data_IF_030785469281
#
_entry.id   IF_030785469281
#
_cell.length_a   1.000
_cell.length_b   1.000
_cell.length_c   1.000
_cell.angle_alpha   90.00
_cell.angle_beta   90.00
_cell.angle_gamma   90.00
#
_symmetry.space_group_name_H-M   'P 1'
#
loop_
_entity.id
_entity.type
_entity.pdbx_description
1 polymer ?
#
# COMPACT_ATOMS: atom_id res chain seq x y z
N UNK A 1 22.93 -13.56 27.49
CA UNK A 1 22.19 -12.54 27.12
C UNK A 1 21.36 -12.97 26.38
N UNK A 2 19.89 -12.99 26.60
CA UNK A 2 19.23 -13.60 25.44
C UNK A 2 18.47 -12.69 24.57
N UNK A 3 18.92 -12.89 23.14
CA UNK A 3 18.23 -11.74 22.01
C UNK A 3 17.15 -11.02 21.93
N UNK A 4 16.15 -12.37 22.54
CA UNK A 4 14.81 -12.24 22.53
C UNK A 4 14.02 -11.60 23.64
N UNK A 5 14.59 -10.93 24.63
CA UNK A 5 14.66 -10.17 25.90
C UNK A 5 14.51 -8.61 25.45
N UNK A 6 14.86 -8.67 24.46
CA UNK A 6 15.52 -7.13 24.01
C UNK A 6 14.14 -6.23 23.12
N UNK A 7 13.51 -5.71 24.58
CA UNK A 7 11.81 -5.65 23.64
C UNK A 7 11.86 -3.85 24.28
N UNK A 8 11.49 -2.86 23.43
CA UNK A 8 10.99 -1.64 24.08
C UNK A 8 10.44 -1.36 25.50
N UNK A 9 9.54 -2.25 25.76
CA UNK A 9 8.69 -2.59 26.85
C UNK A 9 9.18 -2.99 27.83
N UNK A 10 9.95 -3.92 27.63
CA UNK A 10 11.00 -4.33 28.76
C UNK A 10 11.97 -3.58 29.00
N UNK A 11 13.17 -3.28 28.52
CA UNK A 11 14.25 -2.66 28.37
C UNK A 11 14.14 -1.46 27.52
N UNK A 12 13.61 -0.02 27.75
CA UNK A 12 13.41 0.72 26.78
C UNK A 12 14.88 1.19 26.45
N UNK A 13 15.66 1.83 27.22
CA UNK A 13 17.13 2.03 27.41
C UNK A 13 18.03 1.29 26.09
N UNK A 14 18.13 0.37 26.54
CA UNK A 14 19.49 -0.54 26.45
C UNK A 14 19.05 -0.90 24.86
N UNK A 15 17.34 -1.00 25.08
CA UNK A 15 16.27 -1.78 23.27
C UNK A 15 17.40 -0.58 22.67
N UNK A 16 16.65 0.56 22.61
CA UNK A 16 17.04 2.32 21.94
C UNK A 16 18.64 2.02 21.24
N UNK A 17 19.45 2.09 22.41
CA UNK A 17 20.96 1.90 22.00
C UNK A 17 21.90 0.84 21.29
N UNK A 18 21.02 -0.02 21.16
CA UNK A 18 21.42 -1.24 20.57
C UNK A 18 20.66 -0.76 18.84
N UNK A 19 19.55 -0.46 18.74
CA UNK A 19 18.78 -0.04 17.88
C UNK A 19 19.78 0.77 16.94
N UNK A 20 20.42 1.75 17.55
CA UNK A 20 21.18 3.06 16.94
C UNK A 20 22.45 2.39 16.72
N UNK A 21 23.14 1.35 17.57
CA UNK A 21 24.25 1.00 17.30
C UNK A 21 23.96 0.25 15.23
N UNK A 22 23.31 -0.49 15.86
CA UNK A 22 22.86 -1.18 14.62
C UNK A 22 22.89 -0.50 13.09
N UNK A 23 21.75 0.42 13.57
CA UNK A 23 21.32 1.54 12.57
C UNK A 23 22.85 2.00 11.71
N UNK A 24 23.70 2.57 12.97
CA UNK A 24 25.24 3.05 12.42
C UNK A 24 25.61 2.23 11.70
N UNK A 25 25.88 0.71 12.20
CA UNK A 25 26.85 -0.75 11.73
C UNK A 25 26.11 -0.43 10.31
N UNK A 26 24.75 -0.28 9.85
CA UNK A 26 24.31 -0.56 8.54
C UNK A 26 23.89 1.22 7.46
N UNK A 27 24.32 1.42 8.03
CA UNK A 27 24.25 2.95 7.49
C UNK A 27 26.06 3.27 7.43
N UNK A 28 27.25 2.67 7.90
CA UNK A 28 28.23 2.97 7.89
C UNK A 28 29.02 1.61 6.69
N UNK A 29 28.24 0.93 6.71
CA UNK A 29 28.34 -0.57 5.78
C UNK A 29 27.75 -0.16 4.40
N UNK A 30 26.36 0.26 4.68
CA UNK A 30 26.08 0.21 3.39
C UNK A 30 26.54 1.84 2.66
N UNK A 31 27.11 3.06 3.10
CA UNK A 31 27.97 4.23 2.78
C UNK A 31 29.10 3.71 2.15
N UNK A 32 29.84 2.54 2.74
CA UNK A 32 30.78 2.12 2.14
C UNK A 32 30.51 1.33 1.05
N UNK A 33 29.71 0.69 1.12
CA UNK A 33 29.31 0.07 -0.79
C UNK A 33 28.62 0.99 -1.62
N UNK A 34 28.48 1.95 -0.74
CA UNK A 34 27.86 2.87 -2.10
C UNK A 34 29.19 4.17 -2.71
N UNK A 35 29.91 4.35 -1.83
CA UNK A 35 31.52 4.50 -2.19
C UNK A 35 32.30 3.57 -3.40
N UNK A 36 32.11 2.39 -2.64
CA UNK A 36 32.91 1.49 -3.41
C UNK A 36 32.18 1.80 -4.75
N UNK A 37 31.03 2.03 -5.47
CA UNK A 37 30.16 2.53 -6.53
C UNK A 37 30.42 3.66 -7.01
N UNK A 38 32.02 4.37 -6.93
CA UNK A 38 32.27 5.62 -7.09
C UNK A 38 31.35 6.28 -7.86
N UNK A 39 30.74 5.98 -9.11
CA UNK A 39 30.01 6.39 -10.19
C UNK A 39 28.52 6.64 -9.47
N UNK A 40 28.09 5.69 -8.79
CA UNK A 40 26.92 5.79 -8.05
C UNK A 40 26.81 6.57 -6.86
N UNK A 41 27.52 6.80 -6.30
CA UNK A 41 27.96 7.74 -5.05
C UNK A 41 27.92 9.14 -5.81
N UNK A 42 28.85 9.33 -6.62
CA UNK A 42 28.97 10.76 -7.26
C UNK A 42 27.46 11.25 -8.14
N UNK A 43 26.78 10.22 -8.86
CA UNK A 43 26.13 10.77 -9.25
C UNK A 43 24.93 11.34 -8.00
N UNK A 44 24.77 10.39 -7.07
CA UNK A 44 23.73 10.41 -6.03
C UNK A 44 24.12 11.47 -5.63
N UNK A 45 25.28 11.90 -5.05
CA UNK A 45 25.96 13.39 -4.64
C UNK A 45 25.44 14.57 -5.23
N UNK A 46 25.39 14.31 -6.92
CA UNK A 46 25.44 16.00 -7.53
C UNK A 46 23.89 15.98 -7.45
N UNK A 47 23.20 14.91 -7.50
CA UNK A 47 21.50 15.16 -7.83
C UNK A 47 21.04 15.42 -6.39
N UNK A 48 21.91 15.16 -5.56
CA UNK A 48 21.44 15.63 -3.71
C UNK A 48 21.60 17.26 -3.74
N UNK A 49 23.09 17.72 -4.28
CA UNK A 49 23.38 19.01 -4.34
C UNK A 49 22.48 19.48 -5.20
N UNK A 50 22.41 19.24 -6.39
CA UNK A 50 21.35 19.54 -7.56
C UNK A 50 20.19 20.44 -6.55
N UNK A 51 19.30 19.62 -5.99
CA UNK A 51 18.29 19.70 -5.57
C UNK A 51 18.10 20.79 -4.34
N UNK A 52 19.06 20.34 -3.33
CA UNK A 52 19.17 21.34 -2.19
C UNK A 52 19.98 22.57 -2.77
N UNK A 53 20.66 22.75 -3.97
CA UNK A 53 20.75 24.19 -4.49
C UNK A 53 19.65 24.40 -5.04
N UNK A 54 18.60 24.01 -5.94
CA UNK A 54 17.57 24.30 -6.52
C UNK A 54 16.44 25.43 -5.53
N UNK A 55 16.40 24.22 -4.25
CA UNK A 55 15.61 24.67 -3.15
C UNK A 55 15.86 25.90 -2.95
N UNK A 56 17.34 26.09 -2.20
CA UNK A 56 17.37 27.43 -1.91
C UNK A 56 17.80 28.24 -2.79
N UNK A 57 18.35 28.62 -3.75
CA UNK A 57 18.39 29.49 -4.89
C UNK A 57 16.76 30.15 -5.28
N UNK A 58 16.57 31.34 -5.05
CA UNK A 58 15.42 32.13 -5.36
C UNK A 58 15.80 32.23 -6.79
N UNK A 59 14.60 31.93 -7.36
CA UNK A 59 15.14 32.39 -9.12
C UNK A 59 13.99 31.94 -9.65
N UNK A 60 13.82 32.25 -10.91
CA UNK A 60 12.22 31.68 -11.90
C UNK A 60 12.40 29.81 -12.16
N UNK A 61 12.78 29.70 -11.40
CA UNK A 61 12.45 28.17 -11.72
C UNK A 61 12.03 27.47 -10.45
N UNK A 62 11.65 27.94 -9.03
CA UNK A 62 11.34 28.33 -7.70
C UNK A 62 9.76 27.90 -7.90
N UNK A 63 8.68 28.00 -9.07
CA UNK A 63 7.43 27.70 -9.11
C UNK A 63 7.67 26.40 -9.29
N UNK A 64 8.43 25.85 -10.41
CA UNK A 64 8.84 24.09 -11.24
C UNK A 64 8.79 23.06 -10.11
N UNK A 65 9.85 24.18 -8.81
CA UNK A 65 10.70 23.03 -7.99
C UNK A 65 9.35 23.03 -6.61
N UNK A 66 8.40 23.67 -6.46
CA UNK A 66 7.45 23.75 -5.22
C UNK A 66 6.78 22.71 -5.74
N UNK A 67 6.02 23.02 -7.70
CA UNK A 67 5.00 22.13 -8.24
C UNK A 67 5.90 20.33 -8.09
N UNK A 68 6.80 20.37 -7.81
CA UNK A 68 7.53 19.03 -8.26
C UNK A 68 7.56 18.36 -6.67
N UNK A 69 7.75 19.52 -5.95
CA UNK A 69 7.93 18.47 -4.26
C UNK A 69 6.54 18.43 -3.68
N UNK A 70 5.33 19.12 -4.11
CA UNK A 70 3.93 18.94 -3.69
C UNK A 70 3.58 17.45 -4.61
N UNK A 71 3.75 17.43 -5.60
CA UNK A 71 3.31 16.43 -6.41
C UNK A 71 4.42 14.87 -5.82
N UNK A 72 5.66 15.26 -5.11
CA UNK A 72 6.29 13.57 -4.95
C UNK A 72 6.04 13.71 -3.43
N UNK A 73 5.28 14.84 -2.51
CA UNK A 73 4.72 14.36 -1.19
C UNK A 73 3.33 13.77 -1.68
N UNK A 74 2.71 14.75 -2.90
CA UNK A 74 1.46 13.66 -3.22
C UNK A 74 1.59 11.60 -3.38
N UNK A 75 2.34 11.64 -3.99
CA UNK A 75 2.98 10.68 -4.56
C UNK A 75 3.35 9.55 -3.43
N UNK A 76 4.26 10.08 -2.37
CA UNK A 76 5.11 9.85 -1.49
C UNK A 76 3.73 9.15 -0.02
N UNK A 77 2.69 10.23 -0.01
CA UNK A 77 1.44 9.95 1.13
C UNK A 77 0.41 8.61 0.57
N UNK A 78 0.30 8.39 -0.91
CA UNK A 78 -0.44 7.56 -1.23
C UNK A 78 0.61 5.79 -1.10
N UNK A 79 1.89 5.69 -1.64
CA UNK A 79 2.78 4.93 -1.14
C UNK A 79 2.80 4.79 0.45
N UNK A 80 2.55 5.80 1.09
CA UNK A 80 3.26 5.06 2.58
C UNK A 80 1.80 4.66 3.07
N UNK A 81 0.33 5.53 2.83
CA UNK A 81 -1.14 4.65 3.01
C UNK A 81 -1.05 3.19 2.64
N UNK A 82 -0.46 3.22 1.26
CA UNK A 82 -0.40 1.75 0.90
C UNK A 82 0.35 0.65 1.50
N UNK A 83 1.56 1.33 2.19
CA UNK A 83 2.36 0.74 3.09
C UNK A 83 1.67 -0.13 4.27
N UNK A 84 1.49 0.76 5.07
CA UNK A 84 0.59 0.87 6.03
C UNK A 84 -1.03 0.18 6.02
N UNK A 85 -1.27 0.27 4.79
CA UNK A 85 -2.71 -0.63 5.01
C UNK A 85 -2.36 -2.23 4.58
N UNK A 86 -1.45 -2.64 4.26
CA UNK A 86 -0.31 -4.01 4.52
C UNK A 86 -0.06 -4.25 5.14
N UNK A 87 0.64 -3.28 6.31
CA UNK A 87 1.46 -3.95 7.58
C UNK A 87 0.63 -4.36 8.38
N UNK A 88 0.09 -5.27 8.23
CA UNK A 88 -0.21 -6.05 9.84
C UNK A 88 -2.09 -6.63 9.40
N UNK A 89 -1.67 -8.27 8.91
CA UNK A 89 -2.70 -9.70 8.56
C UNK A 89 -3.83 -9.23 8.05
N UNK A 90 -3.73 -8.37 6.82
CA UNK A 90 -4.47 -8.36 5.50
C UNK A 90 -5.83 -7.60 5.54
N UNK A 91 -6.17 -6.98 6.06
CA UNK A 91 -7.43 -6.11 6.31
C UNK A 91 -7.34 -4.69 5.03
N UNK A 92 -6.47 -4.96 3.84
CA UNK A 92 -6.19 -3.98 2.59
C UNK A 92 -7.26 -3.39 2.33
N UNK A 93 -8.33 -4.19 2.00
CA UNK A 93 -9.58 -4.19 0.98
C UNK A 93 -10.56 -2.69 2.17
N UNK A 94 -10.23 -3.13 3.19
CA UNK A 94 -10.72 -2.13 4.40
C UNK A 94 -10.30 -0.89 4.57
N UNK A 95 -8.80 -0.80 4.35
CA UNK A 95 -7.96 0.69 4.27
C UNK A 95 -8.39 0.89 2.71
N UNK A 96 -8.88 0.52 1.69
CA UNK A 96 -8.97 0.78 0.44
C UNK A 96 -10.13 1.55 0.33
N UNK A 97 -11.21 1.09 1.07
CA UNK A 97 -12.89 1.65 1.08
C UNK A 97 -12.43 2.66 2.06
N UNK A 98 -11.28 3.25 2.97
CA UNK A 98 -11.84 4.66 3.43
C UNK A 98 -10.75 5.64 3.27
N UNK A 99 -10.03 5.72 2.28
CA UNK A 99 -8.48 6.32 1.78
C UNK A 99 -9.11 6.21 0.46
N UNK A 100 -8.90 5.54 -0.50
CA UNK A 100 -8.28 5.35 -1.91
C UNK A 100 -9.82 5.32 -2.27
N UNK A 101 -10.61 4.34 -2.20
CA UNK A 101 -12.02 4.69 -2.57
C UNK A 101 -12.86 5.19 -2.54
N UNK A 102 -12.96 6.46 -1.40
CA UNK A 102 -13.67 7.87 -1.34
C UNK A 102 -12.76 8.88 -2.09
N UNK A 103 -11.48 9.06 -2.45
CA UNK A 103 -10.86 9.13 -3.50
C UNK A 103 -11.36 9.06 -4.38
N UNK A 104 -11.52 8.37 -5.13
CA UNK A 104 -11.74 7.52 -6.61
C UNK A 104 -13.40 8.34 -6.84
N UNK A 105 -14.13 7.61 -5.56
CA UNK A 105 -15.58 8.01 -5.52
C UNK A 105 -15.99 9.66 -6.14
N UNK A 106 -14.85 10.92 -5.02
CA UNK A 106 -14.76 12.48 -5.13
C UNK A 106 -14.70 12.28 -6.64
N UNK A 107 -13.75 12.23 -7.13
CA UNK A 107 -13.09 12.33 -8.50
C UNK A 107 -14.28 11.92 -9.41
N UNK A 108 -14.93 10.85 -9.53
CA UNK A 108 -15.85 10.27 -10.45
C UNK A 108 -17.32 11.27 -10.07
N UNK A 109 -17.56 11.53 -8.58
CA UNK A 109 -19.05 12.35 -8.92
C UNK A 109 -18.35 13.60 -9.44
N UNK A 110 -17.64 14.22 -9.16
CA UNK A 110 -16.69 15.68 -9.72
C UNK A 110 -16.64 15.69 -11.50
N UNK A 111 -16.34 14.58 -11.95
CA UNK A 111 -16.59 14.41 -13.21
C UNK A 111 -18.17 14.49 -13.92
N UNK A 112 -18.81 13.42 -13.36
CA UNK A 112 -20.38 13.50 -13.36
C UNK A 112 -21.17 14.55 -13.49
N UNK A 113 -20.74 15.54 -12.47
CA UNK A 113 -21.05 17.07 -12.38
C UNK A 113 -20.91 17.82 -13.35
N UNK A 114 -19.23 17.80 -13.54
CA UNK A 114 -18.96 18.83 -14.57
C UNK A 114 -18.93 18.35 -15.90
N UNK A 115 -19.61 17.51 -15.96
CA UNK A 115 -19.35 17.28 -17.12
C UNK A 115 -17.96 17.35 -17.76
N UNK A 116 -17.02 17.57 -17.30
CA UNK A 116 -15.47 17.45 -17.73
C UNK A 116 -14.61 16.92 -16.48
N UNK A 117 -13.11 16.82 -17.46
CA UNK A 117 -12.38 16.17 -16.20
C UNK A 117 -11.60 17.26 -15.44
N UNK A 118 -11.19 18.85 -16.35
CA UNK A 118 -10.44 19.96 -15.92
C UNK A 118 -10.77 20.60 -14.87
N UNK A 119 -11.45 19.88 -13.49
CA UNK A 119 -11.35 19.87 -12.30
C UNK A 119 -10.55 20.46 -11.74
N UNK A 120 -10.10 21.10 -10.36
CA UNK A 120 -9.00 21.43 -9.45
C UNK A 120 -8.49 19.55 -8.85
N UNK A 121 -7.44 18.95 -8.82
CA UNK A 121 -7.14 17.84 -8.13
C UNK A 121 -7.60 17.86 -6.53
N UNK A 122 -7.98 16.60 -5.92
CA UNK A 122 -8.12 17.04 -4.10
C UNK A 122 -6.83 17.16 -4.29
N UNK A 123 -6.77 17.78 -2.16
CA UNK A 123 -7.95 18.34 -1.93
C UNK A 123 -8.89 19.07 -2.59
N UNK A 124 -9.89 19.24 -3.29
CA UNK A 124 -10.63 19.98 -3.58
C UNK A 124 -11.23 21.09 -2.90
N UNK A 125 -11.20 22.20 -2.83
CA UNK A 125 -11.61 23.67 -2.09
C UNK A 125 -13.01 23.17 -1.75
N UNK A 126 -13.60 24.26 -0.80
CA UNK A 126 -15.25 23.94 -0.39
C UNK A 126 -16.38 23.24 -1.27
N UNK A 127 -16.17 23.84 -2.90
CA UNK A 127 -16.77 23.84 -3.93
C UNK A 127 -15.97 22.99 -5.20
N UNK A 128 -16.54 22.55 -5.67
CA UNK A 128 -16.52 21.83 -7.19
C UNK A 128 -16.72 22.61 -7.95
N UNK A 129 -15.14 23.40 -8.05
CA UNK A 129 -15.08 24.50 -9.42
C UNK A 129 -14.81 23.99 -10.91
N UNK A 130 -15.83 23.36 -11.51
CA UNK A 130 -15.84 23.39 -13.14
C UNK A 130 -15.46 24.31 -13.91
N UNK A 131 -14.83 23.65 -14.98
CA UNK A 131 -14.01 24.65 -16.36
C UNK A 131 -15.66 25.45 -16.80
N UNK A 132 -14.98 26.37 -17.52
CA UNK A 132 -16.13 26.68 -18.22
C UNK A 132 -16.09 26.92 -19.56
N UNK A 133 -15.37 25.67 -20.11
CA UNK A 133 -15.44 24.70 -21.32
C UNK A 133 -15.26 23.51 -21.19
N UNK A 134 -16.03 23.09 -21.78
CA UNK A 134 -15.79 21.59 -21.91
C UNK A 134 -14.63 20.55 -22.98
N UNK A 135 -13.96 20.18 -22.74
CA UNK A 135 -12.95 19.99 -23.64
C UNK A 135 -13.34 18.76 -24.43
N UNK A 136 -13.90 18.38 -25.52
CA UNK A 136 -13.87 17.18 -26.56
C UNK A 136 -13.00 15.90 -25.81
N UNK A 137 -12.00 16.30 -25.98
CA UNK A 137 -10.77 15.17 -25.70
C UNK A 137 -10.65 14.50 -24.28
N UNK A 138 -11.64 15.53 -23.29
CA UNK A 138 -11.71 15.35 -21.59
C UNK A 138 -12.99 14.62 -21.01
N UNK A 139 -13.83 14.44 -22.34
CA UNK A 139 -15.21 14.37 -22.28
C UNK A 139 -15.33 12.77 -20.87
N UNK A 140 -16.15 12.92 -20.03
CA UNK A 140 -16.72 12.06 -18.91
C UNK A 140 -16.90 10.76 -19.45
N UNK A 141 -15.96 9.88 -19.14
CA UNK A 141 -15.77 8.52 -19.64
C UNK A 141 -15.63 7.72 -18.43
N UNK A 142 -15.87 6.31 -18.27
CA UNK A 142 -15.03 5.54 -17.01
C UNK A 142 -13.56 5.27 -17.37
N UNK A 143 -13.53 5.19 -18.80
CA UNK A 143 -11.64 5.12 -18.54
C UNK A 143 -11.03 6.46 -18.71
N UNK A 144 -11.38 7.86 -18.76
CA UNK A 144 -10.47 8.93 -18.88
C UNK A 144 -10.89 9.33 -17.04
N UNK A 145 -12.19 8.83 -16.67
CA UNK A 145 -11.71 9.05 -15.00
C UNK A 145 -10.96 7.80 -14.65
N UNK A 146 -10.78 6.51 -15.20
CA UNK A 146 -9.83 6.14 -14.67
C UNK A 146 -8.36 6.30 -15.26
N UNK A 147 -8.35 6.96 -16.30
CA UNK A 147 -6.75 7.62 -16.34
C UNK A 147 -6.67 8.90 -15.09
N UNK A 148 -7.36 9.59 -15.00
CA UNK A 148 -7.13 10.98 -13.81
C UNK A 148 -6.75 10.27 -11.99
N UNK A 149 -7.53 9.29 -12.12
CA UNK A 149 -6.80 8.85 -11.08
C UNK A 149 -5.94 7.91 -10.89
N UNK A 150 -5.51 7.23 -11.86
CA UNK A 150 -3.68 6.79 -12.23
C UNK A 150 -3.04 6.39 -11.09
N UNK A 151 -2.49 7.29 -10.79
CA UNK A 151 -1.22 7.85 -10.19
C UNK A 151 -1.23 7.28 -9.09
N UNK A 152 -2.41 7.83 -8.16
CA UNK A 152 -2.86 7.65 -6.88
C UNK A 152 -2.90 6.56 -6.80
N UNK A 153 -3.72 5.76 -6.98
CA UNK A 153 -4.16 4.36 -7.27
C UNK A 153 -2.82 3.67 -7.90
N UNK A 154 -1.97 3.73 -8.50
CA UNK A 154 -0.66 3.18 -8.91
C UNK A 154 0.05 3.48 -8.00
N UNK A 155 0.46 4.21 -7.45
CA UNK A 155 1.26 4.66 -5.89
C UNK A 155 0.75 4.00 -4.14
N UNK A 156 -0.49 3.99 -4.36
CA UNK A 156 -0.99 2.84 -3.71
C UNK A 156 -1.03 1.62 -3.65
N UNK A 157 -1.26 1.10 -4.64
CA UNK A 157 -0.88 -0.62 -4.86
C UNK A 157 0.54 -1.06 -4.69
N UNK A 158 1.92 0.23 -5.23
CA UNK A 158 2.95 -0.26 -5.23
C UNK A 158 3.24 0.00 -3.77
N UNK A 159 2.54 0.79 -2.81
CA UNK A 159 2.60 0.76 -1.10
C UNK A 159 2.09 -0.20 -0.74
N UNK A 160 1.39 -0.91 -1.56
CA UNK A 160 0.63 -2.51 -0.89
C UNK A 160 1.50 -3.61 -0.92
N UNK A 161 2.45 -3.62 -2.20
CA UNK A 161 3.07 -4.24 -2.32
C UNK A 161 4.45 -4.35 -2.12
N UNK A 162 5.12 -3.53 -1.45
CA UNK A 162 6.19 -2.95 -0.28
C UNK A 162 5.94 -3.36 0.52
N UNK A 163 4.25 -2.99 1.57
CA UNK A 163 4.51 -3.66 2.91
C UNK A 163 4.24 -5.19 2.80
N UNK A 164 4.01 -6.27 2.04
CA UNK A 164 4.67 -7.25 2.00
C UNK A 164 4.98 -8.08 1.59
N UNK A 165 6.35 -7.32 1.24
CA UNK A 165 7.91 -7.77 1.22
C UNK A 165 8.35 -8.32 2.73
N UNK A 166 7.63 -8.17 4.09
CA UNK A 166 8.53 -8.78 5.14
C UNK A 166 8.32 -10.18 5.31
N UNK A 167 6.63 -10.68 4.92
CA UNK A 167 6.81 -12.53 5.06
C UNK A 167 8.43 -12.69 4.03
N UNK A 168 8.33 -12.37 2.56
CA UNK A 168 8.95 -12.81 1.83
C UNK A 168 10.82 -12.70 2.22
N UNK A 169 10.80 -11.90 2.83
CA UNK A 169 12.53 -11.80 3.40
C UNK A 169 12.81 -12.38 4.60
N UNK A 170 11.46 -12.73 5.76
CA UNK A 170 11.40 -13.42 7.27
C UNK A 170 11.63 -14.71 6.66
N UNK A 171 11.13 -15.51 5.44
CA UNK A 171 11.26 -16.58 4.64
C UNK A 171 12.83 -16.98 4.26
N UNK A 172 13.03 -16.14 3.72
CA UNK A 172 14.32 -16.16 3.00
C UNK A 172 15.44 -16.17 4.34
N UNK A 173 15.47 -15.30 5.04
CA UNK A 173 16.58 -15.52 6.20
C UNK A 173 16.16 -16.87 6.44
N UNK A 174 14.99 -17.00 7.19
CA UNK A 174 15.00 -18.29 8.07
C UNK A 174 15.42 -19.77 6.82
N UNK A 175 15.34 -19.67 6.25
CA UNK A 175 15.96 -20.76 4.82
C UNK A 175 17.22 -20.91 5.14
N UNK A 176 18.08 -19.42 4.63
CA UNK A 176 19.42 -19.39 4.88
C UNK A 176 20.51 -19.33 6.02
N UNK A 177 19.64 -19.70 7.15
CA UNK A 177 20.18 -19.43 8.46
C UNK A 177 20.14 -21.13 9.17
N UNK A 178 19.24 -22.29 7.77
CA UNK A 178 19.76 -23.59 7.89
C UNK A 178 18.19 -23.77 8.88
N UNK A 179 17.48 -23.06 8.92
CA UNK A 179 15.83 -23.09 9.62
C UNK A 179 15.19 -23.89 8.61
N UNK A 180 15.19 -24.98 8.56
CA UNK A 180 14.40 -26.20 7.86
C UNK A 180 12.98 -25.91 8.61
N UNK A 181 11.79 -26.02 7.60
CA UNK A 181 10.20 -25.71 8.27
C UNK A 181 9.89 -26.77 8.53
N UNK A 182 9.94 -27.11 9.72
CA UNK A 182 10.07 -28.30 10.77
C UNK A 182 8.85 -27.32 11.34
N UNK A 183 8.70 -26.32 11.28
CA UNK A 183 7.10 -25.13 12.32
C UNK A 183 5.75 -25.04 11.07
N UNK A 184 6.33 -24.73 9.64
CA UNK A 184 5.08 -25.02 8.73
C UNK A 184 4.60 -25.78 7.98
N UNK A 185 5.30 -27.25 8.38
CA UNK A 185 5.23 -28.28 7.92
C UNK A 185 4.35 -29.46 8.74
N UNK A 186 4.39 -28.94 9.99
CA UNK A 186 3.42 -29.82 10.95
C UNK A 186 2.24 -30.12 10.72
N UNK A 187 1.70 -31.29 9.90
CA UNK A 187 0.38 -31.80 9.85
C UNK A 187 -0.88 -30.69 9.56
N UNK A 188 -1.08 -30.28 8.79
CA UNK A 188 -2.48 -29.45 8.50
C UNK A 188 -3.19 -30.03 7.59
N UNK A 189 -4.08 -31.12 7.54
CA UNK A 189 -4.60 -31.72 6.34
C UNK A 189 -6.18 -31.56 6.04
N UNK A 190 -5.87 -29.67 5.85
CA UNK A 190 -6.90 -28.75 5.91
C UNK A 190 -6.90 -28.14 4.71
N UNK A 191 -7.96 -27.66 4.14
CA UNK A 191 -8.61 -26.71 2.69
C UNK A 191 -7.19 -25.82 2.88
N UNK A 192 -6.94 -25.03 4.09
CA UNK A 192 -5.85 -24.51 3.98
C UNK A 192 -4.37 -25.02 3.53
N UNK A 193 -4.23 -26.10 3.64
CA UNK A 193 -2.51 -27.20 3.33
C UNK A 193 -3.14 -27.57 1.67
N UNK A 194 -4.44 -27.85 1.44
CA UNK A 194 -4.51 -28.01 -0.34
C UNK A 194 -4.05 -26.64 -0.75
N UNK A 195 -4.39 -25.49 -0.12
CA UNK A 195 -4.20 -24.48 -1.05
C UNK A 195 -2.69 -23.69 -0.97
N UNK A 196 -2.04 -23.95 0.31
CA UNK A 196 -0.44 -24.19 0.22
C UNK A 196 0.51 -25.26 -0.55
N UNK A 197 0.14 -26.31 -0.68
CA UNK A 197 0.60 -27.54 -1.94
C UNK A 197 0.22 -26.95 -3.19
N UNK A 198 -1.10 -26.05 -3.71
CA UNK A 198 -1.32 -25.59 -5.00
C UNK A 198 -0.37 -24.39 -5.58
N UNK A 199 -0.42 -23.20 -4.95
CA UNK A 199 0.66 -22.17 -4.65
C UNK A 199 2.04 -22.59 -4.66
N UNK A 200 2.31 -23.21 -3.70
CA UNK A 200 3.83 -23.75 -4.40
C UNK A 200 4.32 -24.71 -5.72
N UNK A 201 2.84 -25.37 -6.33
CA UNK A 201 3.43 -26.08 -7.25
C UNK A 201 3.05 -25.23 -8.63
N UNK A 202 2.66 -24.07 -8.26
CA UNK A 202 1.90 -23.05 -9.62
C UNK A 202 3.44 -22.46 -9.24
N UNK A 203 3.85 -21.71 -8.55
CA UNK A 203 4.74 -21.06 -7.87
C UNK A 203 6.31 -21.92 -8.74
N UNK A 204 6.67 -22.91 -8.26
CA UNK A 204 7.83 -23.69 -8.80
C UNK A 204 7.18 -23.69 -10.37
N UNK A 205 5.85 -24.07 -10.87
CA UNK A 205 6.18 -24.75 -12.42
C UNK A 205 5.81 -23.77 -13.47
N UNK A 206 5.45 -22.24 -12.74
CA UNK A 206 4.64 -21.24 -13.69
C UNK A 206 5.94 -19.69 -13.25
N UNK A 207 6.55 -20.09 -12.50
CA UNK A 207 7.57 -18.94 -12.13
C UNK A 207 7.34 -17.54 -11.36
N UNK A 208 7.29 -16.23 -12.58
CA UNK A 208 6.67 -15.45 -12.75
C UNK A 208 5.35 -15.02 -12.79
N UNK A 209 4.83 -15.70 -13.63
CA UNK A 209 3.18 -15.68 -14.25
C UNK A 209 2.18 -16.66 -12.35
N UNK A 210 3.36 -17.15 -12.30
CA UNK A 210 2.24 -17.66 -10.86
C UNK A 210 2.38 -16.62 -9.72
N UNK A 211 3.47 -16.28 -9.67
CA UNK A 211 3.37 -14.86 -8.16
C UNK A 211 2.71 -13.97 -8.61
N UNK A 212 2.51 -13.63 -10.21
CA UNK A 212 1.83 -12.66 -10.68
C UNK A 212 0.11 -13.09 -10.51
N UNK A 213 -0.06 -14.25 -10.58
CA UNK A 213 -1.43 -14.81 -10.25
C UNK A 213 -2.04 -14.58 -8.61
N UNK A 214 -0.84 -15.28 -8.24
CA UNK A 214 -1.02 -15.14 -6.72
C UNK A 214 -1.21 -13.38 -6.03
N UNK A 215 -0.59 -12.46 -6.81
CA UNK A 215 -0.62 -10.87 -6.31
C UNK A 215 -2.02 -10.16 -6.84
N UNK A 216 -2.62 -11.17 -7.75
CA UNK A 216 -3.54 -10.36 -8.95
C UNK A 216 -4.86 -10.48 -7.34
N UNK A 217 -4.82 -11.77 -6.76
CA UNK A 217 -5.82 -12.39 -6.11
C UNK A 217 -5.51 -11.45 -4.12
N UNK A 218 -6.98 -11.61 -3.69
CA UNK A 218 -7.12 -10.97 -2.38
C UNK A 218 -6.04 -11.75 -1.41
N UNK A 219 -6.07 -10.73 -0.40
CA UNK A 219 -4.75 -11.24 0.94
C UNK A 219 -4.22 -12.43 0.89
N UNK A 220 -5.25 -13.19 1.61
CA UNK A 220 -5.03 -14.34 2.21
C UNK A 220 -3.87 -15.11 1.07
N UNK A 221 -3.83 -15.30 -0.32
CA UNK A 221 -3.11 -16.18 -1.08
C UNK A 221 -1.54 -15.45 -1.17
N UNK A 222 -1.49 -14.19 -1.27
CA UNK A 222 -0.68 -13.44 -1.41
C UNK A 222 0.60 -13.60 -0.47
N UNK A 223 0.40 -13.98 0.89
CA UNK A 223 1.01 -13.82 2.39
C UNK A 223 1.54 -15.06 2.03
N UNK A 224 0.68 -15.68 1.65
CA UNK A 224 1.23 -17.45 1.88
C UNK A 224 2.48 -17.46 0.24
N UNK A 225 1.99 -17.09 -0.60
CA UNK A 225 3.08 -16.57 -1.99
C UNK A 225 4.21 -16.04 -1.38
N UNK A 226 4.33 -14.88 -0.75
CA UNK A 226 5.45 -14.11 -0.31
C UNK A 226 5.93 -15.38 0.95
N UNK A 227 5.83 -16.11 1.07
CA UNK A 227 6.33 -17.06 2.37
C UNK A 227 6.92 -18.11 1.69
N UNK A 228 6.69 -18.74 0.78
CA UNK A 228 6.93 -19.49 -0.37
C UNK A 228 8.23 -18.94 -1.52
N UNK A 229 7.35 -18.17 -1.52
CA UNK A 229 8.46 -17.70 -2.65
C UNK A 229 10.00 -17.49 -1.88
N UNK A 230 9.83 -16.71 -0.62
CA UNK A 230 11.01 -16.64 0.09
C UNK A 230 11.85 -18.00 0.47
N UNK A 231 11.10 -18.88 1.10
CA UNK A 231 12.09 -19.89 1.31
C UNK A 231 12.70 -20.85 -0.20
N UNK A 232 11.86 -20.55 -0.87
CA UNK A 232 12.55 -21.20 -2.35
C UNK A 232 13.70 -20.32 -2.95
N UNK A 233 13.96 -19.35 -2.24
CA UNK A 233 15.05 -18.29 -2.51
C UNK A 233 15.03 -18.03 -4.19
N UNK A 234 13.66 -17.53 -4.50
CA UNK A 234 13.65 -16.80 -5.68
C UNK A 234 13.68 -15.70 -5.43
N UNK A 235 14.27 -15.06 -6.94
CA UNK A 235 15.12 -14.23 -6.98
C UNK A 235 13.61 -13.09 -6.83
N UNK A 236 14.38 -11.55 -5.97
CA UNK A 236 13.98 -10.71 -5.67
C UNK A 236 12.95 -9.44 -6.31
N UNK A 237 13.81 -8.91 -7.76
CA UNK A 237 13.05 -8.94 -8.39
C UNK A 237 12.24 -9.28 -9.51
N UNK A 238 12.12 -10.81 -9.52
CA UNK A 238 11.05 -11.75 -10.12
C UNK A 238 9.78 -11.59 -9.04
N UNK A 239 10.24 -11.87 -7.65
CA UNK A 239 8.97 -11.92 -6.86
C UNK A 239 8.29 -10.45 -6.97
N UNK A 240 9.23 -9.17 -6.56
CA UNK A 240 8.91 -7.93 -6.32
C UNK A 240 8.20 -7.26 -7.62
N UNK A 241 8.44 -7.62 -8.69
CA UNK A 241 7.91 -6.79 -9.95
C UNK A 241 6.58 -7.88 -10.55
N UNK A 242 6.46 -8.89 -10.54
CA UNK A 242 5.35 -9.34 -10.29
C UNK A 242 4.43 -9.14 -9.14
N UNK A 243 4.82 -8.87 -8.36
CA UNK A 243 3.95 -7.98 -7.02
C UNK A 243 3.56 -6.90 -7.30
N UNK A 244 4.16 -6.12 -7.93
CA UNK A 244 3.99 -4.66 -8.07
C UNK A 244 3.21 -4.61 -9.22
N UNK A 245 3.24 -5.87 -10.29
CA UNK A 245 2.19 -5.86 -11.84
C UNK A 245 0.94 -6.24 -10.90
N UNK A 246 0.94 -7.45 -10.12
CA UNK A 246 -0.15 -7.37 -9.88
C UNK A 246 -0.67 -6.89 -9.05
N UNK A 247 -0.61 -6.31 -7.98
CA UNK A 247 -1.30 -5.20 -7.33
C UNK A 247 -1.76 -3.74 -7.70
N UNK A 248 -0.53 -2.67 -8.47
CA UNK A 248 -0.56 -1.88 -8.72
C UNK A 248 -1.04 -1.59 -9.88
N UNK A 249 -1.27 -2.92 -11.09
CA UNK A 249 -1.74 -2.59 -12.56
C UNK A 249 -3.03 -3.61 -12.22
N UNK A 250 -2.88 -5.00 -11.86
CA UNK A 250 -3.96 -5.41 -12.13
C UNK A 250 -5.25 -5.52 -11.36
N UNK A 251 -4.74 -5.18 -9.82
CA UNK A 251 -6.04 -5.27 -8.34
C UNK A 251 -6.04 -4.04 -8.74
N UNK A 252 -5.73 -3.00 -8.97
CA UNK A 252 -6.01 -1.51 -8.63
C UNK A 252 -7.19 -1.22 -10.10
N UNK A 253 -6.59 -1.76 -10.91
CA UNK A 253 -7.67 -1.37 -12.39
C UNK A 253 -8.52 -2.24 -12.06
N UNK A 254 -9.01 -3.30 -11.39
CA UNK A 254 -10.29 -3.89 -11.00
C UNK A 254 -11.03 -3.16 -9.82
N UNK A 255 -10.48 -3.04 -8.68
CA UNK A 255 -10.92 -1.99 -8.20
C UNK A 255 -11.16 -0.49 -8.06
N UNK A 256 -10.47 -0.10 -9.19
CA UNK A 256 -11.44 1.21 -9.37
C UNK A 256 -12.03 1.91 -10.50
N UNK A 257 -12.17 0.37 -11.35
CA UNK A 257 -13.52 0.15 -11.93
C UNK A 257 -14.59 -0.10 -11.58
N UNK A 258 -14.51 -0.81 -10.71
CA UNK A 258 -15.85 -1.30 -9.69
C UNK A 258 -16.30 0.00 -8.97
N UNK A 259 -15.21 1.00 -8.42
CA UNK A 259 -15.92 1.95 -7.61
C UNK A 259 -16.25 3.02 -8.76
N UNK A 260 -15.77 3.10 -9.82
CA UNK A 260 -16.33 4.39 -10.84
C UNK A 260 -17.53 3.32 -11.52
N UNK A 261 -17.89 2.47 -11.80
CA UNK A 261 -18.96 2.21 -12.05
C UNK A 261 -20.56 1.93 -10.86
N UNK A 262 -19.53 1.93 -9.70
CA UNK A 262 -21.01 2.46 -8.10
C UNK A 262 -21.07 3.85 -8.49
N UNK A 263 -20.13 4.74 -8.66
CA UNK A 263 -20.91 5.56 -8.26
C UNK A 263 -21.62 6.45 -10.06
N UNK A 264 -21.24 5.61 -11.11
CA UNK A 264 -21.99 6.33 -12.54
C UNK A 264 -23.53 5.97 -12.59
N UNK A 265 -24.35 6.75 -12.44
CA UNK A 265 -25.67 7.31 -11.63
C UNK A 265 -26.87 6.47 -13.26
N UNK A 266 -25.92 6.29 -14.63
CA UNK A 266 -26.51 6.12 -15.72
C UNK A 266 -26.14 4.40 -16.01
N UNK A 267 -24.97 3.55 -15.23
CA UNK A 267 -24.88 2.35 -15.32
C UNK A 267 -25.10 1.62 -13.73
N UNK A 268 -25.55 2.44 -12.74
CA UNK A 268 -26.08 2.04 -11.54
C UNK A 268 -27.80 2.20 -12.15
N UNK A 269 -28.02 2.98 -12.85
CA UNK A 269 -29.82 2.69 -13.26
C UNK A 269 -29.79 1.20 -13.67
N UNK A 270 -28.86 1.11 -15.13
CA UNK A 270 -28.66 -0.28 -16.12
C UNK A 270 -28.92 -1.16 -15.36
N UNK A 271 -27.69 -1.54 -14.30
CA UNK A 271 -27.46 -2.45 -13.80
C UNK A 271 -29.18 -2.65 -13.03
N UNK A 272 -29.06 -1.66 -12.02
CA UNK A 272 -30.50 -2.12 -11.41
C UNK A 272 -31.99 -2.50 -11.70
N UNK A 273 -31.92 -2.29 -13.56
CA UNK A 273 -32.94 -2.83 -14.28
C UNK A 273 -32.60 -4.18 -14.62
N UNK A 274 -31.36 -4.50 -14.69
CA UNK A 274 -30.94 -5.85 -14.96
C UNK A 274 -31.28 -6.82 -13.58
N UNK A 275 -31.22 -6.50 -12.69
CA UNK A 275 -31.37 -6.82 -11.25
C UNK A 275 -32.74 -6.95 -10.82
N UNK A 276 -33.52 -6.20 -11.37
CA UNK A 276 -34.94 -6.05 -11.34
C UNK A 276 -35.47 -7.18 -12.40
N UNK A 277 -34.71 -7.46 -13.51
CA UNK A 277 -35.73 -8.62 -13.86
C UNK A 277 -34.78 -9.81 -13.71
N UNK A 278 -34.65 -10.17 -12.65
CA UNK A 278 -34.13 -11.51 -11.86
C UNK A 278 -35.38 -11.74 -11.16
N UNK A 279 -36.38 -12.87 -11.16
CA UNK A 279 -37.21 -13.25 -10.54
C UNK A 279 -37.38 -13.85 -9.14
N UNK A 280 -38.12 -12.99 -8.31
CA UNK A 280 -37.68 -13.64 -6.72
C UNK A 280 -37.09 -12.65 -5.68
N UNK A 281 -35.64 -12.55 -6.56
CA UNK A 281 -34.89 -11.41 -5.77
C UNK A 281 -34.67 -10.20 -6.18
N UNK A 282 -34.56 -9.55 -7.54
CA UNK A 282 -34.64 -8.35 -7.90
C UNK A 282 -34.74 -7.46 -7.39
N UNK A 283 -36.70 -7.19 -7.08
CA UNK A 283 -37.25 -6.17 -6.74
C UNK A 283 -37.17 -5.90 -4.88
N UNK A 284 -36.40 -7.09 -3.96
CA UNK A 284 -36.12 -6.97 -2.73
C UNK A 284 -34.57 -6.12 -2.47
N UNK A 285 -33.62 -6.25 -3.67
CA UNK A 285 -32.18 -6.02 -3.60
C UNK A 285 -32.53 -4.47 -4.40
N UNK A 286 -33.06 -4.59 -5.28
CA UNK A 286 -33.27 -2.75 -6.00
C UNK A 286 -33.21 -2.00 -4.86
N UNK A 287 -34.40 -1.67 -3.36
CA UNK A 287 -34.27 -0.79 -2.94
C UNK A 287 -33.28 -0.73 -1.99
N UNK A 288 -32.96 -1.27 -1.35
CA UNK A 288 -31.73 -1.27 -0.46
C UNK A 288 -30.31 -0.66 -0.75
N UNK A 289 -30.08 -1.62 -2.15
CA UNK A 289 -28.95 -0.92 -2.84
C UNK A 289 -29.30 0.19 -3.81
N UNK A 290 -30.47 1.06 -3.93
CA UNK A 290 -30.31 2.15 -4.67
C UNK A 290 -30.26 3.40 -3.48
N UNK A 291 -30.60 2.89 -1.86
CA UNK A 291 -31.00 3.67 -0.90
C UNK A 291 -29.41 3.32 -0.18
N UNK A 292 -28.53 2.79 -0.27
CA UNK A 292 -27.32 2.85 0.15
C UNK A 292 -26.30 3.50 -0.82
N UNK A 293 -26.40 3.92 -2.05
CA UNK A 293 -25.75 4.41 -2.90
C UNK A 293 -26.33 6.04 -3.00
N UNK A 294 -27.36 6.13 -2.97
CA UNK A 294 -27.96 7.59 -2.48
C UNK A 294 -27.82 7.77 -1.30
N UNK A 295 -27.26 7.44 -0.06
CA UNK A 295 -27.23 7.75 1.41
C UNK A 295 -25.00 7.74 0.97
N UNK A 296 -24.70 6.59 0.38
CA UNK A 296 -23.34 7.12 -0.13
C UNK A 296 -22.85 8.47 -0.54
N UNK A 297 -23.49 8.71 -1.69
CA UNK A 297 -23.46 10.06 -2.53
C UNK A 297 -24.29 10.85 -1.30
N UNK A 298 -24.91 11.44 -0.64
CA UNK A 298 -25.42 12.16 0.19
C UNK A 298 -24.19 12.60 1.29
N UNK A 299 -23.75 11.70 2.22
CA UNK A 299 -22.76 11.77 3.29
C UNK A 299 -21.09 12.37 2.51
N UNK A 300 -21.11 11.43 0.98
CA UNK A 300 -20.08 12.95 0.35
C UNK A 300 -20.21 14.11 0.18
N UNK A 301 -21.08 14.43 -0.32
CA UNK A 301 -21.62 15.62 -0.42
C UNK A 301 -21.66 16.50 0.60
N UNK A 302 -22.24 16.29 2.21
CA UNK A 302 -22.41 16.93 3.42
C UNK A 302 -21.08 16.98 3.69
N UNK A 303 -19.33 16.28 3.68
CA UNK A 303 -18.63 16.84 4.30
C UNK A 303 -17.74 17.59 3.49
N UNK A 304 -18.54 18.75 2.65
CA UNK A 304 -18.46 19.78 1.83
C UNK A 304 -18.58 20.95 2.73
N UNK A 305 -19.69 21.07 3.43
CA UNK A 305 -20.23 22.21 3.80
C UNK A 305 -20.18 22.34 5.41
N UNK A 306 -19.34 23.52 5.38
CA UNK A 306 -18.79 23.61 6.49
C UNK A 306 -19.82 24.12 7.71
N UNK A 307 -19.75 23.13 8.44
CA UNK A 307 -20.35 22.87 9.92
C UNK A 307 -19.19 21.88 10.89
N UNK A 308 -18.76 22.25 11.88
CA UNK A 308 -17.77 21.66 12.75
C UNK A 308 -18.37 20.29 12.67
N UNK A 309 -17.38 19.44 12.29
CA UNK A 309 -17.68 17.84 12.35
C UNK A 309 -18.16 17.66 14.02
N UNK A 310 -19.43 17.63 14.44
CA UNK A 310 -19.34 16.24 15.34
C UNK A 310 -18.94 15.21 14.92
N UNK A 311 -18.56 14.42 15.31
CA UNK A 311 -17.33 13.54 14.90
C UNK A 311 -18.40 12.14 15.10
N UNK A 312 -19.20 12.32 13.79
CA UNK A 312 -19.86 10.82 13.14
C UNK A 312 -19.43 10.66 12.28
N UNK A 313 -17.76 10.56 11.84
CA UNK A 313 -17.46 9.19 11.70
C UNK A 313 -17.71 8.19 12.47
N UNK A 314 -18.65 7.39 12.09
CA UNK A 314 -19.00 6.21 13.02
C UNK A 314 -17.94 6.01 14.32
N UNK A 315 -18.61 5.81 15.06
CA UNK A 315 -17.28 5.47 16.40
C UNK A 315 -16.52 4.28 15.64
N UNK A 316 -17.06 3.26 15.25
CA UNK A 316 -16.52 2.37 14.22
C UNK A 316 -15.11 3.25 13.27
N UNK A 317 -15.26 4.72 12.30
CA UNK A 317 -14.21 5.11 11.71
C UNK A 317 -13.47 5.42 12.53
N UNK A 318 -13.59 6.17 13.83
CA UNK A 318 -12.40 6.84 14.63
C UNK A 318 -12.00 5.55 15.62
N UNK A 319 -12.78 4.37 15.53
CA UNK A 319 -11.87 3.35 16.86
C UNK A 319 -10.95 2.75 15.44
N UNK A 320 -11.72 2.43 14.06
CA UNK A 320 -10.34 2.02 13.08
C UNK A 320 -9.52 2.89 12.69
N UNK A 321 -9.42 4.03 12.94
CA UNK A 321 -7.95 5.12 12.82
C UNK A 321 -7.66 5.10 13.62
N UNK A 322 -8.18 5.15 15.42
CA UNK A 322 -7.05 4.07 16.23
C UNK A 322 -6.56 2.68 16.13
N UNK A 323 -7.20 2.23 15.36
CA UNK A 323 -6.77 0.73 15.25
C UNK A 323 -5.62 0.67 14.06
N UNK A 324 -5.77 0.97 13.39
CA UNK A 324 -4.53 1.38 12.29
C UNK A 324 -3.38 2.09 12.57
N UNK A 325 -3.70 3.01 13.47
CA UNK A 325 -2.70 3.88 13.83
C UNK A 325 -1.70 2.77 14.80
N UNK A 326 -2.65 1.95 15.58
CA UNK A 326 -2.04 1.81 16.86
C UNK A 326 -1.70 0.03 15.86
N UNK A 327 -1.84 0.01 14.62
CA UNK A 327 -0.49 -1.30 13.58
C UNK A 327 0.54 -0.32 13.73
N UNK A 328 0.89 0.71 13.28
CA UNK A 328 1.72 1.12 12.47
C UNK A 328 2.45 1.83 13.58
N UNK A 329 2.36 1.77 14.97
CA UNK A 329 3.01 2.35 16.18
C UNK A 329 3.27 1.25 16.79
N UNK A 330 2.58 -0.03 16.53
CA UNK A 330 3.11 -1.51 17.03
C UNK A 330 4.16 -2.36 15.87
N UNK A 331 3.98 -1.87 14.16
CA UNK A 331 5.48 -2.06 13.15
C UNK A 331 6.40 -1.58 13.78
N UNK A 332 6.42 -0.33 14.09
CA UNK A 332 7.33 1.07 14.18
C UNK A 332 8.14 0.53 15.29
N UNK A 333 7.70 -0.09 16.20
CA UNK A 333 8.76 -1.19 18.04
C UNK A 333 8.57 -1.92 17.25
N UNK A 334 8.15 -2.97 16.59
CA UNK A 334 8.67 -4.07 15.96
C UNK A 334 9.53 -3.93 15.22
N UNK A 335 10.02 -2.72 14.32
CA UNK A 335 11.07 -2.36 13.51
C UNK A 335 12.12 -2.18 14.73
N UNK A 336 12.14 -1.40 15.98
CA UNK A 336 13.00 -0.40 16.61
C UNK A 336 13.22 -2.50 17.66
N UNK A 337 12.57 -2.92 17.70
CA UNK A 337 13.03 -4.52 18.41
C UNK A 337 13.84 -5.21 17.58
N UNK A 338 13.67 -5.34 16.70
CA UNK A 338 13.99 -6.27 15.93
C UNK A 338 15.60 -6.08 15.04
N UNK A 339 15.71 -4.87 15.29
CA UNK A 339 17.10 -4.27 14.76
C UNK A 339 18.26 -4.33 16.18
N UNK A 340 17.13 -3.37 16.95
CA UNK A 340 17.92 -4.29 18.78
C UNK A 340 18.63 -5.59 18.57
N UNK A 341 17.63 -6.45 18.17
CA UNK A 341 17.98 -8.08 18.41
C UNK A 341 19.03 -7.99 17.52
N UNK A 342 19.00 -7.56 16.74
CA UNK A 342 20.36 -8.39 15.15
C UNK A 342 21.39 -7.75 15.64
N UNK A 343 21.42 -7.02 16.53
CA UNK A 343 22.87 -5.94 17.63
C UNK A 343 23.59 -6.75 17.86
N UNK A 344 22.60 -7.36 18.93
CA UNK A 344 23.00 -7.99 20.03
C UNK A 344 23.26 -9.81 19.24
N UNK A 345 22.77 -10.31 18.32
CA UNK A 345 23.07 -11.67 17.91
C UNK A 345 24.72 -11.37 17.26
N UNK A 346 24.77 -10.09 16.64
CA UNK A 346 25.77 -10.03 15.71
C UNK A 346 27.24 -9.32 17.09
N UNK A 347 26.69 -8.89 18.31
CA UNK A 347 27.93 -8.72 19.00
C UNK A 347 28.31 -10.54 19.57
N UNK A 348 27.43 -11.27 19.92
CA UNK A 348 27.20 -12.78 20.41
C UNK A 348 27.85 -13.44 19.65
N UNK A 349 27.83 -13.21 18.02
CA UNK A 349 28.57 -13.83 16.94
C UNK A 349 30.00 -13.92 16.71
N UNK A 350 30.43 -12.40 16.92
CA UNK A 350 31.89 -12.22 17.10
C UNK A 350 32.54 -12.37 18.50
N UNK A 351 31.82 -12.46 19.34
CA UNK A 351 32.44 -12.85 21.27
C UNK A 351 33.13 -14.65 20.95
N UNK A 352 31.85 -15.58 20.13
CA UNK A 352 32.28 -16.82 19.65
C UNK A 352 33.11 -16.79 18.60
N UNK A 353 33.40 -16.10 17.89
CA UNK A 353 34.38 -16.19 17.31
C UNK A 353 35.90 -15.80 17.54
N UNK A 354 35.59 -15.42 18.50
CA UNK A 354 37.04 -14.63 19.26
C UNK A 354 37.41 -15.89 20.43
N UNK A 355 36.63 -16.59 20.82
CA UNK A 355 36.81 -17.73 21.55
C UNK A 355 37.51 -19.18 21.12
N UNK A 356 36.94 -19.66 19.67
CA UNK A 356 37.86 -20.05 19.54
C UNK A 356 39.20 -19.79 18.48
#
# INVERSE_FOLDING_TARGET
>A
MDSDSLVLWRRPLTTLEYFFKELFILISTGLQRLLAYRLLALTIFVAILGTVVSYYVSGPHQPYVQVVIATLAWWGWWVVLGVCSSVGLGTGLHTFLLYLGPHIARVTLAAYECGALNFPEPPYPNDIICPAQIDPNNTVSIWNIMSKVRIESMMWGIGTALGELPPYFMARAARLSGGGVAELAANDDSRTGRAKIMVQKLVQKVGFAGILACASVPNPLFDLAGLTCGHFLVPFWTFFGATVLGKAVIKMHIQKMFVIIAFNETLVGQVLSWVERIPYIGPKLEAPLLEFLRNQKARLHKNDSAAPVENQGSVLSSLLEKFVLAMVVYFVVSIVNALAQNYSKRVGKKKGKKRE
#
